data_IF_195228179904
#
_entry.id   IF_195228179904
#
_cell.length_a   1.000
_cell.length_b   1.000
_cell.length_c   1.000
_cell.angle_alpha   90.00
_cell.angle_beta   90.00
_cell.angle_gamma   90.00
#
_symmetry.space_group_name_H-M   'P 1'
#
loop_
_entity.id
_entity.type
_entity.pdbx_description
1 polymer ?
#
# COMPACT_ATOMS: atom_id res chain seq x y z
N UNK A 1 -11.95 4.99 3.82
CA UNK A 1 -12.82 4.64 2.99
C UNK A 1 -11.47 4.19 1.76
N UNK A 2 -12.25 3.44 0.87
CA UNK A 2 -10.84 2.99 -0.32
C UNK A 2 -10.95 4.50 -1.17
N UNK A 3 -9.74 5.04 -2.04
CA UNK A 3 -9.80 5.69 -2.83
C UNK A 3 -10.18 5.48 -4.22
N UNK A 4 -9.80 3.55 -4.45
CA UNK A 4 -10.05 3.17 -5.82
C UNK A 4 -10.08 1.88 -5.52
N UNK A 5 -10.16 1.29 -6.75
CA UNK A 5 -9.89 -0.24 -6.58
C UNK A 5 -8.71 -0.89 -7.54
N UNK A 6 -8.24 -2.17 -7.03
CA UNK A 6 -7.26 -2.72 -7.97
C UNK A 6 -8.00 -3.35 -9.43
N UNK A 7 -6.96 -3.85 -10.43
CA UNK A 7 -8.02 -4.04 -11.76
C UNK A 7 -8.31 -5.90 -10.73
N UNK A 8 -7.89 -6.18 -10.15
CA UNK A 8 -8.56 -7.44 -9.65
C UNK A 8 -9.66 -7.24 -8.55
N UNK A 9 -9.98 -5.89 -8.32
CA UNK A 9 -11.04 -5.58 -7.62
C UNK A 9 -10.97 -5.07 -6.35
N UNK A 10 -9.69 -5.21 -5.56
CA UNK A 10 -9.41 -4.91 -4.06
C UNK A 10 -9.28 -3.64 -3.77
N UNK A 11 -10.12 -3.14 -2.87
CA UNK A 11 -9.71 -1.55 -2.04
C UNK A 11 -8.28 -1.22 -1.64
N UNK A 12 -7.56 -0.57 -2.21
CA UNK A 12 -7.19 0.61 -1.97
C UNK A 12 -7.48 1.66 -1.16
N UNK A 13 -6.64 1.84 0.02
CA UNK A 13 -6.50 2.79 1.14
C UNK A 13 -5.76 4.42 1.13
N UNK A 14 -4.70 4.20 0.18
CA UNK A 14 -3.67 5.16 0.03
C UNK A 14 -3.02 4.53 -0.91
N UNK A 15 -2.27 5.92 -1.85
CA UNK A 15 -1.37 5.50 -2.88
C UNK A 15 -0.51 6.84 -2.98
N UNK A 16 0.73 6.64 -2.97
CA UNK A 16 1.55 7.59 -2.90
C UNK A 16 2.74 7.16 -3.96
N UNK A 17 3.66 8.27 -4.62
CA UNK A 17 4.75 7.93 -5.49
C UNK A 17 6.07 8.11 -4.46
N UNK A 18 6.41 7.03 -4.53
CA UNK A 18 7.73 6.89 -3.24
C UNK A 18 8.99 7.16 -4.47
N UNK A 19 10.17 7.88 -3.60
CA UNK A 19 11.32 8.64 -4.64
C UNK A 19 12.40 7.60 -4.78
N UNK A 20 12.02 6.45 -4.35
CA UNK A 20 12.66 5.33 -4.31
C UNK A 20 12.54 3.64 -5.29
N UNK A 21 10.96 3.79 -5.24
CA UNK A 21 10.50 2.74 -5.96
C UNK A 21 9.29 2.68 -6.43
N UNK A 22 8.84 3.80 -7.46
CA UNK A 22 7.51 3.37 -7.92
C UNK A 22 6.00 3.45 -7.12
N UNK A 23 5.09 2.74 -7.34
CA UNK A 23 3.63 3.96 -6.65
C UNK A 23 3.71 2.72 -5.25
N UNK A 24 3.42 3.18 -4.34
CA UNK A 24 3.32 2.39 -3.07
C UNK A 24 1.74 2.42 -2.55
N UNK A 25 0.90 1.37 -2.69
CA UNK A 25 -0.48 1.55 -2.01
C UNK A 25 -0.78 0.33 -0.84
N UNK A 26 -1.74 0.99 0.15
CA UNK A 26 -2.19 0.00 0.99
C UNK A 26 -3.28 -0.55 0.57
N UNK A 27 -3.57 -1.92 0.35
CA UNK A 27 -4.52 -2.85 -0.49
C UNK A 27 -5.17 -3.88 0.68
N UNK A 28 -6.57 -3.80 0.66
CA UNK A 28 -6.68 -5.15 1.33
C UNK A 28 -6.20 -6.41 0.92
N UNK A 29 -6.12 -6.81 1.82
CA UNK A 29 -5.53 -8.47 1.28
C UNK A 29 -6.59 -9.93 1.24
N UNK A 30 -6.53 -10.29 0.09
CA UNK A 30 -7.79 -11.70 -0.38
C UNK A 30 -6.66 -12.90 0.50
N UNK A 31 -5.79 -12.59 0.90
CA UNK A 31 -5.17 -13.61 1.45
C UNK A 31 -5.29 -14.25 2.83
N UNK A 32 -5.52 -13.37 3.68
CA UNK A 32 -5.77 -13.59 4.99
C UNK A 32 -6.91 -14.02 5.44
N UNK A 33 -7.12 -14.74 6.01
CA UNK A 33 -8.38 -15.43 7.10
C UNK A 33 -9.23 -14.40 8.36
N UNK A 34 -8.26 -13.28 7.84
CA UNK A 34 -8.79 -12.11 8.43
C UNK A 34 -8.61 -10.70 7.69
N UNK A 35 -9.77 -9.52 7.95
CA UNK A 35 -10.29 -8.88 7.14
C UNK A 35 -8.09 -8.00 8.13
N UNK A 36 -7.26 -7.46 6.62
CA UNK A 36 -6.01 -7.13 6.49
C UNK A 36 -5.88 -6.40 5.37
N UNK A 37 -4.88 -5.62 5.46
CA UNK A 37 -4.19 -4.71 4.60
C UNK A 37 -2.55 -5.16 3.88
N UNK A 38 -2.21 -5.62 2.69
CA UNK A 38 -0.84 -5.27 2.53
C UNK A 38 -0.22 -4.36 1.60
N UNK A 39 0.64 -4.27 1.88
CA UNK A 39 1.70 -2.82 1.62
C UNK A 39 2.00 -3.07 0.23
N UNK A 40 1.20 -2.90 -0.78
CA UNK A 40 1.79 -3.50 -2.46
C UNK A 40 2.67 -2.21 -2.88
N UNK A 41 3.67 -2.86 -4.04
CA UNK A 41 4.44 -1.96 -4.21
C UNK A 41 4.05 -2.07 -5.99
N UNK A 42 4.23 -0.91 -6.65
CA UNK A 42 4.06 -1.46 -8.00
C UNK A 42 5.21 -0.64 -8.73
N UNK A 43 6.20 -1.64 -8.89
CA UNK A 43 6.98 -1.10 -9.60
C UNK A 43 6.86 -1.08 -11.11
N UNK A 44 7.76 0.07 -11.72
CA UNK A 44 7.75 0.41 -12.73
C UNK A 44 8.95 -0.42 -13.93
N UNK A 45 8.19 -1.98 -13.74
CA UNK A 45 8.27 -2.97 -15.30
C UNK A 45 9.94 -2.84 -15.31
N UNK A 46 11.22 -2.63 -14.76
CA UNK A 46 12.20 -2.48 -15.39
C UNK A 46 13.49 -2.89 -14.44
N UNK A 47 13.33 -2.94 -13.16
CA UNK A 47 14.48 -3.22 -12.31
C UNK A 47 14.23 -4.99 -11.80
N UNK A 48 15.22 -5.75 -11.25
CA UNK A 48 14.80 -6.88 -10.50
C UNK A 48 15.19 -6.48 -9.21
N UNK A 49 13.60 -6.68 -8.94
CA UNK A 49 13.22 -7.10 -7.66
C UNK A 49 14.28 -7.39 -6.51
N UNK A 50 14.67 -6.40 -5.54
CA UNK A 50 15.33 -5.99 -4.57
C UNK A 50 14.16 -6.35 -3.13
N UNK A 51 13.40 -7.21 -2.87
CA UNK A 51 12.18 -7.60 -2.76
C UNK A 51 11.52 -7.10 -0.95
N UNK A 52 12.93 -6.55 -0.34
CA UNK A 52 13.12 -6.80 0.99
C UNK A 52 12.88 -5.32 2.28
N UNK A 53 12.99 -4.36 1.53
CA UNK A 53 12.21 -3.22 2.62
C UNK A 53 11.59 -2.09 1.80
N UNK A 54 11.19 -1.43 2.76
CA UNK A 54 10.03 -0.40 2.37
C UNK A 54 11.00 1.00 2.69
N UNK A 55 11.68 1.82 1.76
CA UNK A 55 12.37 2.55 2.16
C UNK A 55 11.50 3.68 2.12
N UNK A 56 11.08 4.66 3.05
CA UNK A 56 10.25 5.88 3.21
C UNK A 56 11.01 6.35 4.11
N UNK A 57 10.26 7.97 3.39
CA UNK A 57 10.65 9.50 4.20
C UNK A 57 9.91 9.21 5.30
N UNK A 58 10.38 10.57 6.28
CA UNK A 58 9.20 10.90 7.38
C UNK A 58 8.04 11.08 6.59
N UNK A 59 7.78 11.62 5.63
CA UNK A 59 6.13 11.93 5.12
C UNK A 59 5.49 10.58 5.03
N UNK A 60 6.18 10.12 3.57
CA UNK A 60 5.76 8.76 3.21
C UNK A 60 5.59 7.85 4.58
N UNK A 61 6.07 7.58 5.42
CA UNK A 61 5.79 7.32 7.14
C UNK A 61 4.50 7.22 7.66
N UNK A 62 4.37 8.87 7.52
CA UNK A 62 3.33 9.12 8.21
C UNK A 62 2.35 9.23 7.38
N UNK A 63 2.34 9.22 5.82
CA UNK A 63 1.01 8.68 5.31
C UNK A 63 0.54 7.33 5.50
N UNK A 64 1.48 6.28 5.33
CA UNK A 64 1.18 5.02 5.90
C UNK A 64 0.27 4.94 7.09
N UNK A 65 0.86 5.57 8.17
CA UNK A 65 0.09 5.42 9.52
C UNK A 65 -1.17 6.21 9.31
N UNK A 66 -1.23 7.19 8.76
CA UNK A 66 -2.58 7.52 8.50
C UNK A 66 -3.73 6.35 7.81
N UNK A 67 -3.22 5.92 6.74
CA UNK A 67 -4.10 5.20 6.29
C UNK A 67 -4.50 3.96 7.27
N UNK A 68 -3.07 3.27 7.76
CA UNK A 68 -3.80 2.37 8.78
C UNK A 68 -4.63 2.23 9.95
N UNK A 69 -4.41 3.20 10.35
CA UNK A 69 -5.31 4.23 11.46
C UNK A 69 -7.02 4.89 10.43
N UNK A 70 -7.19 4.75 9.83
CA UNK A 70 -8.31 4.69 8.74
C UNK A 70 -8.48 3.61 8.35
N UNK A 71 -8.16 2.61 8.17
CA UNK A 71 -8.86 1.34 8.01
C UNK A 71 -8.88 0.74 9.25
N UNK A 72 -8.31 0.94 10.14
CA UNK A 72 -8.77 0.23 11.40
C UNK A 72 -9.90 0.99 12.29
N UNK A 73 -10.45 1.78 12.62
CA UNK A 73 -11.76 2.88 12.15
C UNK A 73 -12.63 2.47 11.16
N UNK A 74 -12.51 1.85 10.20
CA UNK A 74 -13.29 1.49 9.11
C UNK A 74 -14.49 -0.13 9.85
N UNK A 75 -13.78 -0.18 10.84
CA UNK A 75 -14.05 -1.56 11.39
C UNK A 75 -15.80 -1.35 12.53
#
# INVERSE_FOLDING_TARGET
MPIRYTSRGFPVFTEFHSKYNGDVCIVESSFATEHCVWIQFDEHANEPIRREALHVNKEEARKIVEALQEFIKSE
#
